data_IF_776606362032
#
_entry.id   IF_776606362032
#
_cell.length_a   1.000
_cell.length_b   1.000
_cell.length_c   1.000
_cell.angle_alpha   90.00
_cell.angle_beta   90.00
_cell.angle_gamma   90.00
#
_symmetry.space_group_name_H-M   'P 1'
#
loop_
_entity.id
_entity.type
_entity.pdbx_description
1 polymer ?
#
# COMPACT_ATOMS: atom_id res chain seq x y z
N UNK A 1 -10.99 0.55 -16.80
CA UNK A 1 -11.89 0.27 -15.55
C UNK A 1 -11.14 -0.62 -15.01
N UNK A 2 -10.29 -1.63 -15.80
CA UNK A 2 -9.92 -2.98 -15.13
C UNK A 2 -8.51 -3.37 -14.42
N UNK A 3 -7.92 -2.01 -14.96
CA UNK A 3 -6.74 -2.06 -13.61
C UNK A 3 -7.06 -2.14 -12.39
N UNK A 4 -8.04 -0.93 -12.26
CA UNK A 4 -7.85 -0.80 -10.51
C UNK A 4 -8.71 -1.82 -9.83
N UNK A 5 -9.78 -2.77 -11.00
CA UNK A 5 -10.71 -3.71 -10.20
C UNK A 5 -9.09 -4.76 -9.84
N UNK A 6 -8.39 -5.44 -10.77
CA UNK A 6 -7.16 -6.48 -10.74
C UNK A 6 -6.42 -6.06 -9.77
N UNK A 7 -6.02 -4.32 -8.91
CA UNK A 7 -4.97 -3.85 -8.24
C UNK A 7 -5.91 -4.41 -6.79
N UNK A 8 -7.69 -3.86 -7.12
CA UNK A 8 -8.11 -4.05 -5.77
C UNK A 8 -7.97 -5.71 -5.21
N UNK A 9 -8.50 -6.59 -6.49
CA UNK A 9 -8.24 -7.78 -6.02
C UNK A 9 -7.20 -8.40 -5.34
N UNK A 10 -6.03 -7.82 -6.10
CA UNK A 10 -4.90 -7.99 -5.73
C UNK A 10 -4.76 -8.35 -3.95
N UNK A 11 -5.32 -7.06 -3.40
CA UNK A 11 -4.96 -6.48 -2.52
C UNK A 11 -6.00 -6.82 -1.29
N UNK A 12 -7.12 -7.78 -1.96
CA UNK A 12 -8.00 -8.24 -1.21
C UNK A 12 -7.29 -9.62 -0.38
N UNK A 13 -6.57 -10.42 -1.38
CA UNK A 13 -6.36 -11.75 -0.50
C UNK A 13 -5.16 -11.56 0.62
N UNK A 14 -4.00 -10.06 0.26
CA UNK A 14 -3.35 -9.63 1.27
C UNK A 14 -4.20 -9.02 2.82
N UNK A 15 -4.83 -8.05 2.24
CA UNK A 15 -6.00 -7.75 3.31
C UNK A 15 -6.64 -8.56 4.33
N UNK A 16 -7.17 -9.75 3.50
CA UNK A 16 -7.82 -10.88 4.38
C UNK A 16 -6.65 -11.89 5.18
N UNK A 17 -5.36 -12.00 4.65
CA UNK A 17 -4.67 -12.79 5.70
C UNK A 17 -4.09 -11.89 6.44
N UNK A 18 -3.31 -10.84 6.74
CA UNK A 18 -2.57 -10.20 7.09
C UNK A 18 -3.92 -8.85 8.39
N UNK A 19 -4.88 -8.65 7.51
CA UNK A 19 -5.79 -7.66 8.11
C UNK A 19 -5.22 -5.89 8.99
N UNK A 20 -4.75 -5.47 7.79
CA UNK A 20 -3.38 -4.39 8.12
C UNK A 20 -4.08 -3.44 8.26
N UNK A 21 -4.12 -2.03 8.93
CA UNK A 21 -4.90 -0.93 9.25
C UNK A 21 -4.19 0.18 8.10
N UNK A 22 -2.99 -0.25 7.51
CA UNK A 22 -2.85 0.62 6.36
C UNK A 22 -2.49 -0.02 5.06
N UNK A 23 -2.23 0.20 4.23
CA UNK A 23 -2.05 -0.78 2.60
C UNK A 23 -1.06 1.04 1.80
N UNK A 24 -0.26 1.03 1.47
CA UNK A 24 1.17 2.04 0.78
C UNK A 24 1.44 1.60 -0.25
N UNK A 25 0.53 2.25 -0.99
CA UNK A 25 0.76 1.93 -2.70
C UNK A 25 2.50 2.79 -3.26
N UNK A 26 3.36 1.82 -3.50
CA UNK A 26 4.76 2.77 -3.95
C UNK A 26 4.63 2.49 -5.45
N UNK A 27 6.32 2.92 -6.00
CA UNK A 27 6.63 2.49 -7.12
C UNK A 27 5.51 3.74 -8.43
N UNK A 28 6.07 3.70 -9.65
CA UNK A 28 5.73 4.65 -10.79
C UNK A 28 4.01 4.34 -11.03
N UNK A 29 3.37 3.72 -10.11
CA UNK A 29 1.96 3.89 -9.77
C UNK A 29 1.60 4.77 -8.78
N UNK A 30 1.76 4.65 -7.71
CA UNK A 30 1.97 5.71 -6.73
C UNK A 30 1.62 7.38 -7.23
N UNK A 31 2.48 7.48 -8.35
CA UNK A 31 2.84 8.52 -9.17
C UNK A 31 1.69 9.46 -9.53
N UNK A 32 0.58 8.42 -10.31
CA UNK A 32 -0.77 8.41 -10.67
C UNK A 32 -1.54 9.63 -9.27
N UNK A 33 -1.05 9.72 -8.56
CA UNK A 33 -1.84 10.39 -7.43
C UNK A 33 -3.38 9.63 -6.61
N UNK A 34 -3.46 10.69 -6.18
CA UNK A 34 -5.17 10.63 -5.36
C UNK A 34 -5.93 10.07 -5.99
N UNK A 35 -5.95 10.00 -7.32
CA UNK A 35 -7.27 9.66 -8.19
C UNK A 35 -7.59 8.11 -8.60
N UNK A 36 -6.18 7.61 -8.63
CA UNK A 36 -5.97 6.14 -8.73
C UNK A 36 -6.23 5.16 -7.27
N UNK A 37 -5.11 6.13 -6.35
CA UNK A 37 -5.96 5.62 -5.01
C UNK A 37 -6.73 5.61 -4.36
N UNK A 38 -7.97 6.65 -4.62
CA UNK A 38 -9.51 6.85 -4.22
C UNK A 38 -9.81 5.45 -4.29
N UNK A 39 -9.98 5.30 -5.63
CA UNK A 39 -10.60 4.28 -6.36
C UNK A 39 -10.00 3.03 -6.06
N UNK A 40 -8.51 2.65 -5.81
CA UNK A 40 -8.66 0.92 -5.64
C UNK A 40 -9.04 1.12 -4.39
N UNK A 41 -8.99 1.99 -3.27
CA UNK A 41 -9.58 2.08 -1.61
C UNK A 41 -11.29 1.56 -1.39
N UNK A 42 -11.86 2.68 -2.53
CA UNK A 42 -13.14 2.32 -2.52
C UNK A 42 -13.43 1.17 -3.21
N UNK A 43 -13.02 0.31 -4.00
CA UNK A 43 -12.98 -1.19 -5.10
C UNK A 43 -12.75 -2.34 -3.50
N UNK A 44 -11.65 -1.82 -2.97
CA UNK A 44 -11.04 -2.84 -2.03
C UNK A 44 -12.27 -3.00 -0.73
N UNK A 45 -12.41 -2.01 0.04
CA UNK A 45 -13.18 -1.34 0.95
C UNK A 45 -14.79 -1.70 0.89
N UNK A 46 -15.05 -2.24 -0.73
CA UNK A 46 -15.92 -2.82 -0.91
C UNK A 46 -16.25 -4.45 -0.75
N UNK A 47 -15.16 -5.21 -1.03
CA UNK A 47 -15.02 -6.33 -1.36
C UNK A 47 -14.10 -7.23 -0.64
N UNK A 48 -13.36 -6.69 -0.07
CA UNK A 48 -12.67 -7.21 1.29
C UNK A 48 -13.91 -8.19 2.38
N UNK A 49 -13.14 -9.49 2.58
CA UNK A 49 -13.73 -10.09 3.51
C UNK A 49 -14.44 -9.29 4.71
N UNK A 50 -15.90 -9.51 5.12
CA UNK A 50 -16.56 -8.76 6.40
C UNK A 50 -16.49 -7.01 6.43
N UNK A 51 -16.79 -6.92 4.91
CA UNK A 51 -16.41 -5.25 5.00
C UNK A 51 -17.70 -4.50 5.49
N UNK A 52 -18.76 -4.77 5.84
CA UNK A 52 -19.79 -4.13 6.90
C UNK A 52 -19.96 -3.84 7.99
N UNK A 53 -18.70 -5.21 8.29
CA UNK A 53 -18.53 -5.09 10.26
C UNK A 53 -17.20 -4.85 10.34
N UNK A 54 -15.87 -4.81 9.12
CA UNK A 54 -14.82 -4.58 10.03
C UNK A 54 -14.05 -3.06 9.40
N UNK A 55 -13.47 -2.18 10.38
CA UNK A 55 -13.06 -1.23 10.14
C UNK A 55 -12.07 -1.17 8.41
N UNK A 56 -12.41 0.02 8.14
CA UNK A 56 -11.54 0.12 7.04
C UNK A 56 -10.36 0.09 6.44
N UNK A 57 -9.54 -0.15 5.59
CA UNK A 57 -8.30 -0.33 5.62
C UNK A 57 -8.16 1.01 4.42
N UNK A 58 -6.76 1.89 5.15
CA UNK A 58 -6.45 2.89 4.90
C UNK A 58 -5.36 2.59 3.73
N UNK A 59 -5.70 2.84 2.50
CA UNK A 59 -4.77 2.79 1.25
C UNK A 59 -4.31 4.32 0.81
N UNK A 60 -2.80 4.40 0.93
CA UNK A 60 -2.01 5.72 0.88
C UNK A 60 -0.97 5.39 -0.56
N UNK A 61 -0.81 6.82 -1.28
CA UNK A 61 0.53 6.61 -1.79
C UNK A 61 1.24 6.58 -0.96
N UNK A 62 2.16 5.94 -1.12
CA UNK A 62 3.90 6.34 -1.17
C UNK A 62 4.27 7.56 -1.07
N UNK A 63 5.07 8.10 -0.23
CA UNK A 63 5.05 9.66 -0.60
C UNK A 63 6.51 10.41 -1.09
N UNK A 64 7.45 9.11 -0.57
CA UNK A 64 8.54 8.94 -1.52
C UNK A 64 8.36 8.02 -3.15
N UNK A 65 7.96 8.08 -3.21
CA UNK A 65 7.47 7.60 -4.55
C UNK A 65 8.24 6.35 -4.78
N UNK A 66 9.09 6.63 -5.84
CA UNK A 66 10.62 5.95 -6.63
C UNK A 66 11.82 5.77 -5.70
N UNK A 67 11.61 6.99 -5.06
CA UNK A 67 12.94 6.70 -4.18
C UNK A 67 12.56 6.10 -2.97
N UNK A 68 11.20 5.79 -2.52
CA UNK A 68 10.87 4.69 -1.48
C UNK A 68 12.21 3.68 -1.54
N UNK A 69 12.50 2.81 -2.21
CA UNK A 69 12.95 1.76 -1.98
C UNK A 69 15.41 2.03 -1.85
N UNK A 70 15.41 2.93 -2.75
CA UNK A 70 17.01 3.44 -2.47
C UNK A 70 16.85 3.98 -0.99
N UNK A 71 16.13 5.16 -0.60
CA UNK A 71 16.13 5.72 0.93
C UNK A 71 16.17 4.24 1.63
N UNK A 72 14.84 3.72 1.37
CA UNK A 72 14.90 2.20 2.28
C UNK A 72 16.39 1.87 2.43
N UNK A 73 17.33 1.39 1.79
CA UNK A 73 18.19 0.94 1.91
C UNK A 73 19.27 1.23 2.04
N UNK A 74 19.28 2.83 2.05
CA UNK A 74 20.37 3.55 2.81
C UNK A 74 20.33 3.12 4.40
N UNK A 75 18.71 3.67 4.62
CA UNK A 75 18.29 3.58 5.68
C UNK A 75 18.91 2.72 6.67
N UNK A 76 18.36 1.36 5.92
CA UNK A 76 19.46 0.15 6.43
C UNK A 76 20.38 0.16 6.85
N UNK A 77 21.65 0.47 5.76
CA UNK A 77 22.54 0.31 6.04
C UNK A 77 23.19 1.82 6.93
N UNK A 78 22.77 2.16 7.18
CA UNK A 78 23.06 3.41 8.18
C UNK A 78 22.75 3.04 9.48
N UNK A 79 21.57 1.82 9.80
CA UNK A 79 21.07 1.29 10.74
C UNK A 79 22.16 0.33 11.18
N UNK A 80 22.40 -0.49 10.00
CA UNK A 80 23.59 -1.66 10.39
C UNK A 80 24.51 -0.98 10.62
N UNK A 81 25.46 0.01 10.14
CA UNK A 81 26.46 0.75 10.78
C UNK A 81 26.68 0.75 12.01
N UNK A 82 25.70 2.24 12.09
CA UNK A 82 25.54 2.19 13.89
C UNK A 82 25.00 1.21 15.04
N UNK A 83 24.63 -0.02 14.51
CA UNK A 83 24.33 -1.08 15.18
C UNK A 83 25.60 -2.05 15.56
N UNK A 84 26.98 -1.46 14.65
CA UNK A 84 28.39 -2.07 15.20
C UNK A 84 29.39 -1.09 15.50
N UNK A 85 28.84 0.10 15.93
CA UNK A 85 29.52 0.92 16.46
C UNK A 85 29.43 1.00 18.02
#
# INVERSE_FOLDING_TARGET
RNYVNYVAQGLVGLVNIFRPDVVLIGGGISNQGDYFIKKVSRRLNRIVYGSSINDRVKVKAAELKNDAGLLGAVALAVRAGNARA
#
